data_IF_913393108047
#
_entry.id   IF_913393108047
#
_cell.length_a   1.000
_cell.length_b   1.000
_cell.length_c   1.000
_cell.angle_alpha   90.00
_cell.angle_beta   90.00
_cell.angle_gamma   90.00
#
_symmetry.space_group_name_H-M   'P 1'
#
loop_
_entity.id
_entity.type
_entity.pdbx_description
1 polymer ?
#
# COMPACT_ATOMS: atom_id res chain seq x y z
N UNK A 1 6.67 -40.20 29.21
CA UNK A 1 6.33 -39.23 29.03
C UNK A 1 6.67 -39.19 27.65
N UNK A 2 5.40 -38.76 26.69
CA UNK A 2 5.78 -38.99 25.19
C UNK A 2 6.10 -37.88 24.70
N UNK A 3 7.70 -37.70 24.34
CA UNK A 3 7.65 -36.57 23.59
C UNK A 3 7.11 -35.93 22.60
N UNK A 4 5.84 -36.54 21.68
CA UNK A 4 5.27 -35.94 20.68
C UNK A 4 3.80 -35.15 21.45
N UNK A 5 3.66 -35.08 22.65
CA UNK A 5 2.64 -34.74 22.72
C UNK A 5 3.08 -33.25 23.61
N UNK A 6 4.49 -32.99 24.25
CA UNK A 6 4.94 -32.00 24.63
C UNK A 6 5.37 -30.67 23.46
N UNK A 7 5.42 -31.76 22.34
CA UNK A 7 5.94 -30.29 20.75
C UNK A 7 4.61 -30.39 20.31
N UNK A 8 3.63 -31.05 20.34
CA UNK A 8 2.24 -30.15 19.63
C UNK A 8 1.35 -29.12 21.03
N UNK A 9 2.14 -29.28 22.29
CA UNK A 9 1.40 -28.39 22.85
C UNK A 9 1.89 -27.16 23.00
N UNK A 10 3.47 -27.07 23.04
CA UNK A 10 4.25 -26.03 22.81
C UNK A 10 4.00 -25.08 21.10
N UNK A 11 3.47 -25.94 19.94
CA UNK A 11 2.91 -24.59 18.77
C UNK A 11 1.54 -24.45 18.81
N UNK A 12 0.46 -25.12 19.90
CA UNK A 12 -0.45 -24.38 19.94
C UNK A 12 -0.20 -23.24 20.74
N UNK A 13 0.37 -23.27 21.74
CA UNK A 13 0.67 -22.54 23.06
C UNK A 13 1.12 -21.31 22.00
N UNK A 14 1.84 -21.08 21.23
CA UNK A 14 2.80 -19.88 20.32
C UNK A 14 2.01 -19.60 19.40
N UNK A 15 0.48 -20.52 19.11
CA UNK A 15 -0.59 -19.83 18.23
C UNK A 15 -1.49 -19.16 18.82
N UNK A 16 -1.87 -19.27 20.11
CA UNK A 16 -2.56 -18.69 21.15
C UNK A 16 -2.28 -17.50 21.47
N UNK A 17 -0.59 -16.89 21.32
CA UNK A 17 -0.13 -15.75 22.18
C UNK A 17 0.00 -14.65 20.61
N UNK A 18 -0.26 -15.19 19.66
CA UNK A 18 -0.56 -14.13 18.42
C UNK A 18 -2.13 -13.29 18.40
N UNK A 19 -3.10 -13.50 19.07
CA UNK A 19 -4.23 -13.25 19.05
C UNK A 19 -4.85 -11.70 19.48
N UNK A 20 -4.54 -11.09 20.29
CA UNK A 20 -5.11 -10.37 21.01
C UNK A 20 -3.95 -8.84 20.68
N UNK A 21 -3.13 -8.31 19.75
CA UNK A 21 -2.35 -7.45 19.34
C UNK A 21 -3.02 -6.66 18.97
N UNK A 22 -3.55 -5.51 19.71
CA UNK A 22 -4.26 -4.18 19.80
C UNK A 22 -3.62 -3.34 17.96
N UNK A 23 -2.54 -3.46 18.21
CA UNK A 23 -1.67 -2.59 16.73
C UNK A 23 -2.73 -3.08 15.15
N UNK A 24 -3.14 -4.25 14.75
CA UNK A 24 -4.16 -4.53 13.70
C UNK A 24 -5.48 -4.67 13.35
N UNK A 25 -5.83 -3.94 14.64
CA UNK A 25 -7.46 -3.23 14.93
C UNK A 25 -7.27 -1.56 14.64
N UNK A 26 -6.11 -1.14 15.44
CA UNK A 26 -5.91 0.41 14.92
C UNK A 26 -4.21 0.53 14.99
N UNK A 27 -4.51 0.50 13.02
CA UNK A 27 -2.91 0.65 12.92
C UNK A 27 -2.43 1.88 12.45
N UNK A 28 -3.32 2.81 12.77
CA UNK A 28 -4.18 4.54 12.93
C UNK A 28 -2.90 5.00 13.87
N UNK A 29 -3.52 4.58 14.91
CA UNK A 29 -3.69 4.74 16.57
C UNK A 29 -1.56 4.34 17.04
N UNK A 30 -1.63 3.12 16.83
CA UNK A 30 -0.37 2.35 16.43
C UNK A 30 1.12 3.60 15.83
N UNK A 31 0.43 3.77 14.41
CA UNK A 31 1.47 4.62 13.94
C UNK A 31 1.43 5.98 14.40
N UNK A 32 0.61 6.82 15.20
CA UNK A 32 0.88 8.08 16.01
C UNK A 32 1.69 8.06 17.18
N UNK A 33 1.14 6.54 17.88
CA UNK A 33 2.00 6.38 18.99
C UNK A 33 3.44 5.90 19.14
N UNK A 34 3.57 5.23 17.96
CA UNK A 34 4.90 4.61 17.41
C UNK A 34 5.99 5.90 18.34
N UNK A 35 6.72 5.45 19.06
CA UNK A 35 8.50 6.05 19.28
C UNK A 35 8.92 5.28 17.84
N UNK A 36 9.78 6.54 17.25
CA UNK A 36 10.66 6.48 16.32
C UNK A 36 11.90 5.36 16.51
N UNK A 37 11.38 4.21 16.49
CA UNK A 37 11.94 3.02 16.71
C UNK A 37 12.77 2.35 15.31
N UNK A 38 13.96 1.68 15.54
CA UNK A 38 14.68 0.81 14.69
C UNK A 38 13.59 0.06 14.02
N UNK A 39 13.05 -0.01 12.47
CA UNK A 39 12.45 -1.02 11.99
C UNK A 39 13.68 -2.03 11.11
N UNK A 40 14.83 -2.09 11.68
CA UNK A 40 15.67 -3.17 11.04
C UNK A 40 15.97 -2.32 9.71
N UNK A 41 15.23 -1.80 9.29
CA UNK A 41 15.80 -1.25 7.53
C UNK A 41 16.43 0.19 7.47
N UNK A 42 17.37 0.12 6.80
CA UNK A 42 17.83 1.74 6.04
C UNK A 42 18.70 2.19 4.91
N UNK A 43 18.04 2.53 4.31
CA UNK A 43 18.86 3.20 2.58
C UNK A 43 20.09 3.44 3.18
N UNK A 44 21.33 2.89 2.77
CA UNK A 44 22.62 2.88 3.27
C UNK A 44 23.12 2.74 4.46
N UNK A 45 24.00 2.87 5.08
CA UNK A 45 24.94 3.06 6.63
C UNK A 45 24.53 4.56 6.64
N UNK A 46 24.29 4.47 8.05
CA UNK A 46 23.68 5.69 8.72
C UNK A 46 25.40 6.38 8.64
N UNK A 47 26.24 6.07 8.90
CA UNK A 47 27.94 6.91 8.40
C UNK A 47 27.92 6.83 6.88
N UNK A 48 27.60 6.81 6.19
CA UNK A 48 27.47 6.46 4.60
C UNK A 48 28.08 8.35 4.42
N UNK A 49 28.42 8.42 3.05
CA UNK A 49 28.50 10.13 2.66
C UNK A 49 27.48 10.23 2.09
N UNK A 50 26.82 11.58 1.79
CA UNK A 50 25.45 12.05 1.09
C UNK A 50 25.83 11.32 -0.79
N UNK A 51 27.50 11.53 -0.98
CA UNK A 51 27.27 10.64 -1.93
C UNK A 51 27.17 9.13 -2.64
N UNK A 52 27.58 8.54 -1.30
CA UNK A 52 27.45 6.96 -1.35
C UNK A 52 25.65 6.70 -1.08
N UNK A 53 25.14 7.52 -0.37
CA UNK A 53 23.64 7.52 -0.30
C UNK A 53 22.94 7.62 -1.08
N UNK A 54 23.01 8.72 -2.39
CA UNK A 54 22.46 9.26 -3.57
C UNK A 54 22.88 8.39 -4.30
N UNK A 55 24.31 7.80 -4.30
CA UNK A 55 24.38 6.71 -5.54
C UNK A 55 23.12 5.57 -5.19
N UNK A 56 23.11 4.69 -4.30
CA UNK A 56 22.48 3.88 -3.31
C UNK A 56 21.00 3.68 -3.64
N UNK A 57 20.44 5.22 -3.57
CA UNK A 57 18.71 5.38 -3.75
C UNK A 57 18.82 5.57 -5.51
N UNK A 58 19.53 6.16 -6.19
CA UNK A 58 19.76 6.21 -7.92
C UNK A 58 20.13 4.76 -8.49
N UNK A 59 21.22 3.76 -7.79
CA UNK A 59 21.60 2.56 -8.21
C UNK A 59 20.80 0.94 -8.23
N UNK A 60 20.20 1.41 -6.56
CA UNK A 60 19.62 0.43 -6.25
C UNK A 60 18.13 0.68 -5.66
N UNK A 61 17.75 1.52 -5.34
CA UNK A 61 16.33 1.57 -3.82
C UNK A 61 15.55 2.09 -5.21
N UNK A 62 15.83 3.34 -5.89
CA UNK A 62 14.45 3.85 -7.05
C UNK A 62 14.37 2.71 -7.80
N UNK A 63 15.18 2.24 -9.07
CA UNK A 63 14.71 1.22 -9.77
C UNK A 63 14.29 0.10 -9.16
N UNK A 64 14.48 -0.25 -7.99
CA UNK A 64 14.11 -1.61 -7.45
C UNK A 64 12.31 -1.41 -7.02
N UNK A 65 12.32 0.33 -6.54
CA UNK A 65 10.82 0.51 -6.22
C UNK A 65 10.03 0.47 -7.59
N UNK A 66 10.63 1.34 -8.47
CA UNK A 66 10.08 1.38 -9.62
C UNK A 66 10.17 -0.41 -10.68
N UNK A 67 10.25 -1.09 -10.65
CA UNK A 67 10.23 -2.01 -10.66
C UNK A 67 9.16 -2.92 -10.13
N UNK A 68 9.37 -2.67 -8.42
CA UNK A 68 8.30 -3.58 -7.92
C UNK A 68 6.38 -2.74 -8.77
N UNK A 69 7.21 -1.20 -8.48
CA UNK A 69 5.48 -0.43 -9.51
C UNK A 69 5.34 -1.27 -11.19
N UNK A 70 5.96 -1.20 -11.73
CA UNK A 70 6.28 -1.98 -12.82
C UNK A 70 5.18 -3.28 -12.43
N UNK A 71 5.84 -4.11 -12.06
CA UNK A 71 5.08 -5.18 -11.72
C UNK A 71 3.70 -5.44 -11.45
N UNK A 72 3.34 -4.59 -10.45
CA UNK A 72 2.05 -4.02 -9.66
C UNK A 72 1.18 -3.63 -11.00
N UNK A 73 1.50 -2.85 -12.04
CA UNK A 73 1.15 -2.45 -13.14
C UNK A 73 0.44 -3.25 -14.07
N UNK A 74 1.70 -4.42 -14.66
CA UNK A 74 1.79 -5.37 -15.18
C UNK A 74 0.72 -6.65 -14.79
N UNK A 75 0.38 -6.58 -13.45
CA UNK A 75 -0.44 -7.90 -12.79
C UNK A 75 -1.93 -7.35 -12.76
N UNK A 76 -2.07 -5.71 -13.26
CA UNK A 76 -3.57 -5.15 -13.29
C UNK A 76 -4.17 -5.39 -14.38
N UNK A 77 -5.75 -5.97 -14.28
CA UNK A 77 -6.32 -6.08 -15.48
C UNK A 77 -6.80 -4.32 -16.73
N UNK A 78 -5.62 -4.25 -16.84
CA UNK A 78 -6.06 -2.89 -18.02
C UNK A 78 -6.00 -3.44 -19.33
N UNK A 79 -6.70 -2.68 -19.81
CA UNK A 79 -6.47 -2.78 -21.31
C UNK A 79 -5.13 -2.17 -22.29
N UNK A 80 -4.65 -3.00 -22.92
CA UNK A 80 -2.91 -3.16 -23.55
C UNK A 80 -2.94 -1.77 -24.05
N UNK A 81 -3.46 -1.00 -24.51
CA UNK A 81 -3.06 0.30 -24.91
C UNK A 81 -2.63 0.86 -23.57
N UNK A 82 -3.51 0.82 -22.75
CA UNK A 82 -3.41 1.90 -21.48
C UNK A 82 -2.22 1.24 -20.70
N UNK A 83 -2.06 0.07 -20.54
CA UNK A 83 -0.88 -0.61 -19.42
C UNK A 83 0.37 -0.13 -20.49
N UNK A 84 0.51 -0.47 -21.74
CA UNK A 84 1.42 -0.12 -22.63
C UNK A 84 2.03 0.96 -22.31
N UNK A 85 0.95 2.50 -22.22
CA UNK A 85 1.30 3.68 -22.49
C UNK A 85 2.06 4.06 -21.05
N UNK A 86 1.23 3.68 -19.45
CA UNK A 86 1.35 3.33 -18.70
C UNK A 86 3.08 2.78 -18.23
N UNK A 87 3.31 2.21 -18.84
CA UNK A 87 4.66 1.35 -18.69
C UNK A 87 5.74 1.80 -19.46
N UNK A 88 5.42 2.35 -20.18
CA UNK A 88 6.50 2.88 -21.10
C UNK A 88 6.81 4.40 -20.46
N UNK A 89 6.07 5.14 -20.03
CA UNK A 89 6.23 6.31 -18.81
C UNK A 89 6.88 6.17 -17.92
N UNK A 90 6.61 5.22 -17.00
CA UNK A 90 7.19 4.68 -15.85
C UNK A 90 8.81 4.14 -15.88
N UNK A 91 9.03 3.27 -16.70
CA UNK A 91 9.94 2.60 -17.52
C UNK A 91 11.16 3.65 -17.51
N UNK A 92 10.78 5.04 -18.64
CA UNK A 92 11.67 6.10 -18.62
C UNK A 92 11.55 7.26 -17.65
N UNK A 93 11.15 6.99 -16.74
CA UNK A 93 11.34 7.47 -15.53
C UNK A 93 12.58 8.35 -15.39
N UNK A 94 13.27 9.40 -14.90
CA UNK A 94 14.93 9.65 -14.06
C UNK A 94 14.40 9.86 -12.66
N UNK A 95 15.91 9.79 -12.27
CA UNK A 95 15.53 10.14 -10.65
C UNK A 95 16.55 10.94 -10.45
N UNK A 96 16.60 12.21 -9.44
CA UNK A 96 17.19 12.89 -8.66
C UNK A 96 16.81 13.36 -7.67
N UNK A 97 18.10 13.95 -6.82
CA UNK A 97 18.31 14.60 -5.89
C UNK A 97 18.10 16.20 -5.25
N UNK A 98 18.08 16.53 -6.72
CA UNK A 98 18.47 18.01 -6.72
C UNK A 98 17.25 18.78 -7.31
N UNK A 99 16.57 18.74 -5.95
CA UNK A 99 15.83 19.99 -5.34
C UNK A 99 15.78 21.45 -5.76
N UNK A 100 16.50 21.99 -6.72
CA UNK A 100 16.99 23.36 -6.51
C UNK A 100 15.94 24.21 -7.10
N UNK A 101 14.54 24.01 -7.77
CA UNK A 101 13.32 24.20 -8.21
C UNK A 101 12.35 24.29 -7.43
N UNK A 102 12.77 23.87 -6.10
CA UNK A 102 11.58 24.40 -5.00
C UNK A 102 11.92 25.68 -4.30
N UNK A 103 10.43 26.32 -4.45
CA UNK A 103 10.82 28.27 -4.24
C UNK A 103 11.15 28.24 -2.34
N UNK A 104 11.42 29.06 -2.23
CA UNK A 104 12.34 29.98 -1.17
C UNK A 104 11.69 29.62 0.35
N UNK A 105 10.78 28.97 0.55
CA UNK A 105 9.65 28.34 1.90
C UNK A 105 11.10 27.95 2.49
N UNK A 106 11.00 28.40 4.10
CA UNK A 106 11.85 28.00 5.02
C UNK A 106 11.32 26.69 5.26
N UNK A 107 10.23 26.61 5.18
CA UNK A 107 9.69 24.86 6.05
C UNK A 107 9.96 23.59 4.93
N UNK A 108 9.55 24.38 3.85
CA UNK A 108 9.70 22.90 2.90
C UNK A 108 11.48 22.86 2.85
N UNK A 109 12.21 23.42 3.46
CA UNK A 109 13.54 23.59 3.20
C UNK A 109 13.93 22.65 4.19
N UNK A 110 13.41 22.08 5.04
CA UNK A 110 13.53 21.08 6.18
C UNK A 110 13.12 19.71 6.77
N UNK A 111 12.39 19.39 5.63
CA UNK A 111 11.92 18.05 5.52
C UNK A 111 12.13 17.04 4.47
N UNK A 112 12.36 16.00 4.45
CA UNK A 112 11.91 15.77 3.15
C UNK A 112 11.09 14.94 2.59
N UNK A 113 11.00 15.92 1.34
CA UNK A 113 10.16 16.06 0.31
C UNK A 113 9.96 15.05 -1.11
N UNK A 114 9.44 14.66 -1.74
CA UNK A 114 9.15 13.75 -2.70
C UNK A 114 8.15 14.43 -4.00
N UNK A 115 8.70 14.98 -5.44
CA UNK A 115 7.68 14.86 -6.39
C UNK A 115 7.93 14.97 -7.41
N UNK A 116 7.25 14.34 -8.58
CA UNK A 116 7.07 14.26 -9.81
C UNK A 116 6.93 15.01 -10.26
N UNK A 117 8.09 15.64 -12.03
CA UNK A 117 7.30 16.64 -13.29
C UNK A 117 7.26 15.83 -14.09
N UNK A 118 5.93 15.99 -14.96
CA UNK A 118 5.53 15.42 -16.17
C UNK A 118 5.92 15.54 -17.09
N UNK A 119 6.62 17.10 -17.08
CA UNK A 119 7.32 17.51 -17.83
C UNK A 119 8.40 17.03 -18.48
N UNK A 120 9.61 16.95 -17.76
CA UNK A 120 10.75 16.04 -17.75
C UNK A 120 10.41 14.68 -17.81
N UNK A 121 10.00 14.34 -17.10
CA UNK A 121 9.60 12.43 -16.54
C UNK A 121 10.64 12.69 -15.37
N UNK A 122 10.76 13.26 -14.62
CA UNK A 122 11.41 13.11 -13.59
C UNK A 122 10.88 12.89 -12.12
N UNK A 123 11.47 12.42 -11.43
CA UNK A 123 10.82 12.02 -10.20
C UNK A 123 12.31 12.46 -8.91
N UNK A 124 11.59 13.32 -8.04
CA UNK A 124 12.90 13.82 -7.24
C UNK A 124 12.57 13.65 -5.98
N UNK A 125 13.91 13.19 -5.14
CA UNK A 125 13.35 12.88 -3.77
C UNK A 125 14.65 13.77 -3.30
N UNK A 126 13.73 15.06 -2.05
CA UNK A 126 14.58 16.25 -1.77
C UNK A 126 15.01 15.77 -0.40
N UNK A 127 16.25 16.05 0.14
CA UNK A 127 16.66 16.31 1.44
C UNK A 127 16.74 14.95 2.25
N UNK A 128 16.48 14.25 0.99
CA UNK A 128 16.80 12.62 1.71
C UNK A 128 18.22 12.51 2.30
N UNK A 129 18.28 11.26 3.90
CA UNK A 129 19.87 11.16 4.23
C UNK A 129 19.82 9.97 4.67
N UNK A 130 21.22 10.00 4.76
CA UNK A 130 22.00 8.71 5.17
C UNK A 130 20.85 7.74 6.27
N UNK A 131 20.39 6.44 6.41
CA UNK A 131 20.14 5.54 7.53
C UNK A 131 18.70 6.05 7.23
N UNK A 132 18.25 6.74 6.49
CA UNK A 132 16.45 6.95 6.67
C UNK A 132 15.70 5.36 6.06
N UNK A 133 15.06 4.72 7.12
CA UNK A 133 14.10 3.50 6.79
C UNK A 133 13.60 3.50 4.98
N UNK A 134 14.01 2.12 4.72
CA UNK A 134 13.70 2.10 3.37
C UNK A 134 12.18 2.10 3.24
N UNK A 135 10.97 1.98 4.51
CA UNK A 135 9.87 1.81 4.43
C UNK A 135 9.25 3.35 3.91
N UNK A 136 10.21 4.37 4.49
CA UNK A 136 9.78 5.50 4.53
C UNK A 136 10.45 6.25 3.10
N UNK A 137 11.31 5.53 2.64
CA UNK A 137 11.71 6.03 1.35
C UNK A 137 11.16 5.36 0.10
N UNK A 138 10.56 4.19 0.01
CA UNK A 138 10.00 3.37 -0.67
C UNK A 138 8.59 4.10 -0.83
N UNK A 139 8.01 4.58 0.37
CA UNK A 139 6.79 5.12 0.28
C UNK A 139 6.48 6.45 -0.52
N UNK A 140 7.03 6.78 -0.22
CA UNK A 140 7.58 8.62 -1.31
C UNK A 140 7.70 8.30 -2.42
N UNK A 141 9.00 7.29 -2.75
CA UNK A 141 8.67 7.21 -4.06
C UNK A 141 7.12 6.17 -4.95
N UNK A 142 6.68 5.28 -4.11
CA UNK A 142 5.50 4.66 -4.34
C UNK A 142 4.11 5.80 -4.28
N UNK A 143 4.39 6.80 -3.53
CA UNK A 143 3.55 7.68 -3.44
C UNK A 143 3.04 8.80 -4.71
N UNK A 144 4.20 9.12 -4.86
CA UNK A 144 4.85 10.39 -6.07
C UNK A 144 4.47 9.58 -7.51
N UNK A 145 4.84 8.25 -7.62
CA UNK A 145 4.39 7.30 -8.68
C UNK A 145 2.76 6.83 -9.15
N UNK A 146 2.37 6.92 -7.68
CA UNK A 146 0.91 6.44 -7.49
C UNK A 146 0.15 8.02 -8.46
N UNK A 147 0.39 8.80 -7.67
CA UNK A 147 -0.37 10.26 -7.98
C UNK A 147 -0.60 10.20 -9.46
N UNK A 148 1.10 9.58 -10.46
CA UNK A 148 0.48 9.24 -11.66
C UNK A 148 -0.95 8.79 -12.61
N UNK A 149 -1.20 8.01 -11.48
CA UNK A 149 -2.27 7.16 -12.13
C UNK A 149 -3.66 7.05 -11.66
N UNK A 150 -3.34 7.65 -10.32
CA UNK A 150 -4.62 8.28 -10.11
C UNK A 150 -5.66 9.28 -10.82
N UNK A 151 -7.00 9.13 -10.60
CA UNK A 151 -8.17 9.45 -11.53
C UNK A 151 -7.60 11.02 -11.95
N UNK A 152 -6.82 11.52 -11.38
CA UNK A 152 -6.52 12.99 -11.63
C UNK A 152 -5.53 12.92 -12.79
N UNK A 153 -4.55 12.01 -12.35
CA UNK A 153 -3.09 12.23 -13.00
C UNK A 153 -3.13 10.97 -14.14
N UNK A 154 -4.12 10.38 -14.25
CA UNK A 154 -3.75 9.80 -15.40
C UNK A 154 -4.15 10.22 -16.64
N UNK A 155 -4.77 11.09 -16.68
CA UNK A 155 -5.47 12.28 -18.05
C UNK A 155 -3.86 12.79 -18.83
N UNK A 156 -2.79 12.63 -17.90
CA UNK A 156 -1.79 13.41 -18.14
C UNK A 156 -0.85 11.82 -19.12
N UNK A 157 -1.27 10.66 -18.70
CA UNK A 157 -0.26 9.75 -19.54
C UNK A 157 -1.52 9.10 -20.46
N UNK A 158 -2.66 8.79 -20.33
CA UNK A 158 -3.75 8.58 -21.47
C UNK A 158 -4.63 9.64 -21.53
N UNK A 159 -4.52 10.60 -22.74
CA UNK A 159 -5.87 11.53 -23.24
C UNK A 159 -6.49 10.60 -23.24
N UNK A 160 -7.95 10.99 -22.71
CA UNK A 160 -9.32 11.00 -22.37
C UNK A 160 -9.93 12.29 -23.92
N UNK A 161 -10.80 11.46 -24.36
CA UNK A 161 -11.67 12.77 -25.58
C UNK A 161 -12.07 13.74 -23.97
N UNK A 162 -12.38 15.13 -24.19
CA UNK A 162 -13.00 15.67 -23.33
C UNK A 162 -14.22 16.15 -23.73
N UNK A 163 -15.16 15.34 -23.43
CA UNK A 163 -16.36 15.62 -23.68
C UNK A 163 -17.09 16.34 -22.32
N UNK A 164 -17.55 17.62 -22.46
CA UNK A 164 -17.21 18.52 -22.10
C UNK A 164 -18.59 17.95 -20.02
N UNK A 165 -19.32 17.01 -20.43
CA UNK A 165 -20.43 16.98 -19.89
C UNK A 165 -20.25 15.35 -19.35
N UNK A 166 -19.35 14.48 -19.31
CA UNK A 166 -19.30 13.23 -18.44
C UNK A 166 -19.62 13.33 -17.18
N UNK A 167 -20.34 12.25 -16.81
CA UNK A 167 -21.01 12.16 -15.16
C UNK A 167 -19.71 11.30 -14.61
N UNK A 168 -20.00 11.83 -13.04
CA UNK A 168 -18.68 10.98 -12.16
C UNK A 168 -19.33 9.53 -12.21
N UNK A 169 -20.17 8.96 -12.60
CA UNK A 169 -20.43 7.37 -12.84
C UNK A 169 -19.85 6.97 -14.22
N UNK A 170 -19.84 8.03 -15.01
CA UNK A 170 -19.11 7.70 -16.83
C UNK A 170 -17.51 7.72 -16.12
N UNK A 171 -16.95 9.03 -15.81
CA UNK A 171 -15.56 8.68 -15.25
C UNK A 171 -15.29 7.61 -14.88
N UNK A 172 -15.62 7.50 -13.56
CA UNK A 172 -15.58 6.11 -12.50
C UNK A 172 -15.69 4.92 -13.63
N UNK A 173 -16.62 4.65 -14.27
CA UNK A 173 -16.29 3.37 -15.10
C UNK A 173 -15.14 3.26 -16.48
N UNK A 174 -14.96 4.55 -16.70
CA UNK A 174 -13.16 4.78 -17.93
C UNK A 174 -11.93 5.00 -16.98
N UNK A 175 -12.09 4.80 -15.83
CA UNK A 175 -11.19 4.36 -15.11
C UNK A 175 -10.12 3.37 -15.21
N UNK A 176 -9.05 3.16 -15.77
CA UNK A 176 -8.27 1.71 -15.88
C UNK A 176 -8.59 0.58 -15.09
N UNK A 177 -8.13 0.77 -14.24
CA UNK A 177 -8.56 0.07 -12.75
C UNK A 177 -10.25 -0.35 -12.89
N UNK A 178 -10.75 -1.05 -13.55
CA UNK A 178 -12.45 -0.84 -13.57
C UNK A 178 -13.29 -1.88 -12.23
N UNK A 179 -13.78 -0.37 -11.80
CA UNK A 179 -14.57 -1.25 -10.14
C UNK A 179 -13.74 -0.89 -8.76
N UNK A 180 -12.29 0.00 -9.13
CA UNK A 180 -11.39 0.11 -7.90
C UNK A 180 -12.37 1.79 -7.41
N UNK A 181 -12.19 2.54 -8.41
CA UNK A 181 -13.25 3.58 -7.10
C UNK A 181 -14.20 3.32 -6.83
N UNK A 182 -15.43 2.90 -7.53
CA UNK A 182 -16.48 2.50 -6.77
C UNK A 182 -16.31 1.82 -5.31
N UNK A 183 -15.45 0.66 -5.27
CA UNK A 183 -14.82 -0.09 -4.32
C UNK A 183 -14.41 0.92 -3.35
N UNK A 184 -13.35 2.04 -3.67
CA UNK A 184 -13.33 3.06 -2.59
C UNK A 184 -13.79 3.74 -1.89
N UNK A 185 -14.96 3.93 -3.13
CA UNK A 185 -16.11 4.79 -2.19
C UNK A 185 -16.79 4.33 -1.17
N UNK A 186 -17.03 2.97 -1.24
CA UNK A 186 -18.12 1.96 -0.03
C UNK A 186 -17.34 2.87 1.21
N UNK A 187 -18.73 2.48 1.87
CA UNK A 187 -18.51 2.92 3.33
C UNK A 187 -17.81 1.71 4.42
N UNK A 188 -17.81 0.51 3.21
CA UNK A 188 -17.06 -0.85 3.80
C UNK A 188 -15.89 -1.00 3.41
N UNK A 189 -15.13 0.48 2.92
CA UNK A 189 -14.03 0.29 2.64
C UNK A 189 -13.11 1.36 3.02
N UNK A 190 -12.70 2.01 2.04
CA UNK A 190 -11.95 3.37 2.42
C UNK A 190 -12.85 4.80 2.62
N UNK A 191 -14.40 4.46 2.02
CA UNK A 191 -15.24 5.64 1.97
C UNK A 191 -15.14 7.13 1.30
N UNK A 192 -13.88 7.11 0.59
CA UNK A 192 -13.83 8.07 -0.03
C UNK A 192 -15.04 8.98 -0.98
N UNK A 193 -14.94 10.84 -0.18
CA UNK A 193 -15.76 11.01 -0.72
C UNK A 193 -16.09 11.97 -1.39
N UNK A 194 -17.00 12.73 -2.12
CA UNK A 194 -16.50 14.18 -2.68
C UNK A 194 -17.90 15.41 -1.46
N UNK A 195 -17.02 15.92 -2.22
CA UNK A 195 -18.11 17.44 -2.10
C UNK A 195 -19.18 17.76 -2.74
N UNK A 196 -20.33 17.05 -2.34
CA UNK A 196 -21.09 17.00 -3.23
C UNK A 196 -22.13 18.46 -3.22
N UNK A 197 -22.29 19.75 -3.00
CA UNK A 197 -22.72 21.05 -2.84
C UNK A 197 -21.71 20.96 -4.10
N UNK A 198 -20.63 20.53 -5.43
CA UNK A 198 -20.26 21.35 -6.00
C UNK A 198 -20.42 20.25 -7.47
N UNK A 199 -21.08 20.54 -8.55
CA UNK A 199 -21.82 19.92 -9.66
C UNK A 199 -20.06 18.98 -9.77
N UNK A 200 -20.26 18.07 -10.92
CA UNK A 200 -19.25 17.17 -11.12
C UNK A 200 -18.38 18.01 -13.04
N UNK A 201 -17.65 17.68 -13.14
CA UNK A 201 -17.15 18.10 -14.43
C UNK A 201 -15.63 17.25 -14.50
N UNK A 202 -15.20 17.08 -15.54
CA UNK A 202 -14.20 15.78 -16.25
C UNK A 202 -13.13 16.10 -14.85
N UNK A 203 -12.71 17.55 -14.77
CA UNK A 203 -11.36 17.63 -13.65
C UNK A 203 -11.44 17.46 -12.75
N UNK A 204 -12.65 16.98 -11.80
CA UNK A 204 -13.31 17.43 -10.82
C UNK A 204 -12.82 15.81 -9.80
N UNK A 205 -12.28 14.69 -10.14
CA UNK A 205 -11.62 13.82 -9.19
C UNK A 205 -10.56 14.29 -8.67
N UNK A 206 -9.59 15.92 -9.16
CA UNK A 206 -8.87 16.68 -8.85
C UNK A 206 -9.09 17.46 -7.21
N UNK A 207 -10.23 17.90 -7.62
CA UNK A 207 -10.37 19.29 -6.07
C UNK A 207 -11.06 18.91 -5.41
N UNK A 208 -11.56 18.98 -4.27
CA UNK A 208 -13.05 18.29 -3.55
C UNK A 208 -13.24 16.60 -3.42
N UNK A 209 -12.52 16.18 -3.83
CA UNK A 209 -12.32 14.18 -3.94
C UNK A 209 -11.52 13.13 -3.72
N UNK A 210 -11.73 12.75 -2.58
CA UNK A 210 -10.55 12.33 -1.76
C UNK A 210 -10.22 10.68 -2.83
N UNK A 211 -11.09 10.70 -3.57
CA UNK A 211 -10.64 8.90 -4.58
C UNK A 211 -9.53 9.62 -4.62
N UNK A 212 -8.51 10.70 -5.13
CA UNK A 212 -7.72 10.24 -5.62
C UNK A 212 -6.54 9.95 -4.83
N UNK A 213 -6.29 10.74 -3.64
CA UNK A 213 -5.84 10.07 -2.27
C UNK A 213 -6.18 8.62 -2.35
N UNK A 214 -7.16 7.92 -1.94
CA UNK A 214 -7.34 7.31 -1.25
C UNK A 214 -7.01 5.90 -2.49
N UNK A 215 -7.14 6.13 -4.11
CA UNK A 215 -5.96 5.63 -4.94
C UNK A 215 -4.60 5.05 -4.98
N UNK A 216 -4.25 6.32 -4.88
CA UNK A 216 -2.71 6.57 -4.32
C UNK A 216 -2.47 5.81 -3.33
N UNK A 217 -2.79 5.89 -2.43
CA UNK A 217 -2.96 4.86 -0.83
C UNK A 217 -2.57 3.52 -0.84
N UNK A 218 -3.50 3.08 -1.60
CA UNK A 218 -4.03 1.97 -1.68
C UNK A 218 -2.96 1.00 -2.74
N UNK A 219 -2.09 1.73 -3.64
CA UNK A 219 -1.61 1.17 -4.50
C UNK A 219 -0.06 1.55 -4.27
N UNK A 220 0.22 2.58 -3.07
CA UNK A 220 1.04 2.86 -2.67
C UNK A 220 1.86 1.46 -1.77
N UNK A 221 0.81 1.40 -0.82
CA UNK A 221 0.62 0.10 0.13
C UNK A 221 0.91 -1.23 -0.80
N UNK A 222 0.48 -1.23 -2.22
CA UNK A 222 0.69 -2.26 -2.57
C UNK A 222 2.18 -2.58 -2.89
N UNK A 223 2.64 -1.51 -3.60
CA UNK A 223 4.11 -1.50 -4.23
C UNK A 223 5.06 -1.56 -2.99
N UNK A 224 4.73 -0.60 -1.94
CA UNK A 224 5.73 -1.03 -0.79
C UNK A 224 5.87 -2.07 0.15
N UNK A 225 4.65 -2.75 -0.32
CA UNK A 225 5.06 -4.17 0.32
C UNK A 225 5.29 -5.28 -0.41
N UNK A 226 5.17 -4.86 -1.53
CA UNK A 226 5.87 -6.19 -2.36
C UNK A 226 7.93 -5.60 -2.84
N UNK A 227 7.72 -4.26 -2.87
CA UNK A 227 9.42 -4.05 -2.64
C UNK A 227 10.08 -4.49 -1.24
N UNK A 228 9.36 -4.41 0.03
CA UNK A 228 10.00 -4.52 0.91
C UNK A 228 10.01 -6.27 1.04
N UNK A 229 9.31 -6.93 0.61
CA UNK A 229 8.94 -8.32 0.75
C UNK A 229 10.27 -8.80 -0.08
N UNK A 230 10.10 -8.64 -1.40
CA UNK A 230 10.98 -8.98 -2.58
C UNK A 230 12.72 -9.05 -1.44
N UNK A 231 12.68 -7.80 -1.14
CA UNK A 231 14.06 -7.38 -0.62
C UNK A 231 14.33 -8.00 0.75
N UNK A 232 13.74 -8.40 1.76
CA UNK A 232 13.65 -8.71 2.82
C UNK A 232 13.56 -10.00 3.15
N UNK A 233 12.66 -11.08 2.16
CA UNK A 233 11.82 -12.14 2.61
C UNK A 233 12.43 -13.17 1.19
N UNK A 234 13.73 -12.39 0.12
CA UNK A 234 14.27 -13.35 -0.45
C UNK A 234 15.35 -13.89 0.37
N UNK A 235 15.50 -15.03 0.35
CA UNK A 235 17.28 -15.79 1.17
C UNK A 235 18.75 -15.11 0.35
N UNK A 236 18.27 -14.58 -0.98
CA UNK A 236 18.98 -14.07 -1.83
C UNK A 236 20.50 -13.30 -1.29
N UNK A 237 20.18 -12.60 -0.26
CA UNK A 237 21.45 -11.60 0.88
C UNK A 237 21.69 -11.76 1.87
N UNK A 238 21.65 -13.15 2.51
CA UNK A 238 21.55 -13.42 3.70
C UNK A 238 20.99 -12.48 4.53
N UNK A 239 20.10 -12.06 4.28
CA UNK A 239 19.70 -10.73 5.08
C UNK A 239 18.20 -11.98 6.11
N UNK A 240 18.43 -11.52 7.05
CA UNK A 240 17.16 -12.28 7.91
C UNK A 240 15.99 -11.73 7.24
N UNK A 241 14.65 -12.69 7.42
CA UNK A 241 13.16 -11.94 7.00
C UNK A 241 12.95 -11.18 7.92
N UNK A 242 12.51 -9.91 7.74
CA UNK A 242 12.01 -8.98 8.92
C UNK A 242 10.46 -9.49 9.75
N UNK A 243 10.85 -9.35 10.97
CA UNK A 243 9.63 -9.45 11.74
C UNK A 243 8.81 -9.19 11.53
N UNK A 244 7.46 -9.37 12.10
CA UNK A 244 6.53 -8.99 12.56
C UNK A 244 6.71 -7.23 13.00
N UNK A 245 7.50 -7.04 13.72
CA UNK A 245 7.35 -5.89 14.48
C UNK A 245 8.27 -4.68 13.86
N UNK A 246 9.14 -5.84 13.01
CA UNK A 246 10.29 -4.66 12.73
C UNK A 246 9.00 -4.61 11.43
N UNK A 247 8.31 -5.26 10.30
CA UNK A 247 7.11 -4.69 10.05
C UNK A 247 6.26 -4.10 9.66
N UNK A 248 5.70 -3.44 11.25
CA UNK A 248 4.67 -2.52 11.78
C UNK A 248 5.52 -1.60 12.26
N UNK A 249 6.61 -1.48 12.56
CA UNK A 249 7.59 -0.37 13.07
C UNK A 249 8.25 0.26 11.94
N UNK A 250 8.12 -0.15 10.58
CA UNK A 250 8.72 0.42 9.21
C UNK A 250 7.28 1.13 8.98
N UNK A 251 6.38 0.79 8.63
CA UNK A 251 5.09 1.10 8.28
C UNK A 251 4.47 1.99 9.32
N UNK A 252 4.40 2.10 10.26
CA UNK A 252 4.42 3.16 11.21
C UNK A 252 5.56 4.30 11.19
N UNK A 253 6.95 4.27 11.01
CA UNK A 253 7.83 5.31 10.59
C UNK A 253 7.72 6.01 9.27
N UNK A 254 7.17 5.26 8.08
CA UNK A 254 6.59 5.90 6.99
C UNK A 254 5.39 6.39 6.89
N UNK A 255 4.53 6.51 7.52
CA UNK A 255 3.26 7.25 7.79
C UNK A 255 3.48 8.31 9.11
N UNK A 256 3.75 8.31 10.15
CA UNK A 256 4.14 9.20 11.29
C UNK A 256 4.14 10.31 11.05
N UNK A 257 4.67 11.04 10.04
CA UNK A 257 4.87 12.30 9.85
C UNK A 257 3.63 12.77 9.23
N UNK A 258 2.35 12.29 9.18
CA UNK A 258 1.42 12.17 8.99
C UNK A 258 0.26 12.55 9.96
N UNK A 259 1.00 11.89 11.00
CA UNK A 259 -0.21 11.83 12.59
C UNK A 259 -0.33 13.23 13.25
N UNK A 260 0.68 13.99 12.58
CA UNK A 260 0.64 15.80 13.16
C UNK A 260 -0.50 16.53 12.36
N UNK A 261 -0.95 15.89 11.36
CA UNK A 261 -2.44 16.82 10.97
C UNK A 261 -3.80 16.64 11.48
N UNK A 262 -3.82 17.16 12.76
CA UNK A 262 -5.42 17.78 13.18
C UNK A 262 -5.17 19.16 12.23
N UNK A 263 -5.48 18.88 10.75
CA UNK A 263 -5.82 20.19 10.46
C UNK A 263 -7.34 20.08 10.91
N UNK A 264 -7.97 21.35 11.13
CA UNK A 264 -9.19 21.29 11.61
C UNK A 264 -10.05 21.21 10.09
N UNK A 265 -10.82 19.98 10.41
CA UNK A 265 -11.66 19.54 9.10
C UNK A 265 -12.53 20.55 8.98
N UNK A 266 -12.42 21.59 7.90
CA UNK A 266 -12.64 22.51 7.43
C UNK A 266 -14.01 22.49 6.40
N UNK A 267 -14.07 21.54 6.47
CA UNK A 267 -15.93 20.58 5.46
C UNK A 267 -15.18 20.08 4.56
N UNK A 268 -14.34 19.92 3.71
CA UNK A 268 -13.82 19.10 3.17
C UNK A 268 -12.41 19.34 2.60
N UNK A 269 -11.53 18.53 3.02
CA UNK A 269 -10.09 18.37 2.38
C UNK A 269 -10.11 17.08 1.47
N UNK A 270 -9.37 16.77 0.51
CA UNK A 270 -9.01 16.03 -0.35
C UNK A 270 -8.31 14.43 0.01
N UNK A 271 -7.65 14.91 1.31
CA UNK A 271 -7.38 13.96 2.14
C UNK A 271 -8.75 12.93 2.99
N UNK A 272 -9.46 11.60 2.93
CA UNK A 272 -9.42 11.05 3.98
C UNK A 272 -8.66 11.23 5.38
N UNK A 273 -9.49 11.54 6.33
CA UNK A 273 -8.73 11.34 7.92
C UNK A 273 -7.72 10.59 7.94
N UNK A 274 -6.89 10.93 8.54
CA UNK A 274 -5.49 9.58 8.37
C UNK A 274 -5.78 8.54 9.40
N UNK A 275 -6.81 8.40 10.38
CA UNK A 275 -7.47 7.11 10.49
C UNK A 275 -7.95 6.28 9.91
N UNK A 276 -8.93 7.07 9.20
CA UNK A 276 -9.28 6.12 7.95
C UNK A 276 -8.70 6.05 7.22
N UNK A 277 -7.57 6.47 6.10
CA UNK A 277 -6.47 6.01 5.15
C UNK A 277 -5.51 4.90 5.73
N UNK A 278 -5.17 5.19 7.28
CA UNK A 278 -4.52 4.12 7.74
C UNK A 278 -5.29 2.71 8.29
N UNK A 279 -6.58 2.45 8.31
CA UNK A 279 -7.18 1.36 8.97
C UNK A 279 -8.00 0.57 7.88
N UNK A 280 -8.24 1.36 7.17
CA UNK A 280 -9.34 0.79 5.76
C UNK A 280 -8.56 1.10 4.45
N UNK A 281 -7.23 1.64 4.05
CA UNK A 281 -6.12 1.26 3.13
C UNK A 281 -5.51 0.20 3.68
N UNK A 282 -4.19 0.79 4.18
CA UNK A 282 -2.97 0.16 4.86
C UNK A 282 -3.36 -0.89 5.26
N UNK A 283 -4.08 -1.19 5.88
CA UNK A 283 -4.39 -2.12 7.40
C UNK A 283 -5.41 -3.10 6.69
N UNK A 284 -6.10 -3.26 5.27
CA UNK A 284 -6.81 -3.99 4.90
C UNK A 284 -5.78 -4.69 3.90
N UNK A 285 -5.03 -4.37 3.32
CA UNK A 285 -3.89 -4.83 2.35
C UNK A 285 -3.42 -6.19 2.72
N UNK A 286 -4.23 -7.27 2.26
CA UNK A 286 -4.06 -8.57 2.69
C UNK A 286 -2.76 -9.11 2.85
N UNK A 287 -1.52 -8.79 1.87
CA UNK A 287 0.26 -9.14 1.73
C UNK A 287 0.77 -8.78 3.07
N UNK A 288 0.63 -7.22 3.48
CA UNK A 288 0.89 -7.13 4.55
C UNK A 288 0.10 -6.88 5.92
N UNK A 289 -0.96 -7.19 5.80
CA UNK A 289 -1.82 -7.67 7.17
C UNK A 289 -0.60 -9.10 7.66
N UNK A 290 -0.64 -10.19 6.79
CA UNK A 290 -0.23 -11.18 6.95
C UNK A 290 1.27 -10.98 7.58
N UNK A 291 2.42 -9.74 6.94
CA UNK A 291 3.65 -9.79 7.41
C UNK A 291 3.46 -8.57 8.72
N UNK A 292 2.04 -7.94 9.14
CA UNK A 292 2.00 -7.94 10.16
C UNK A 292 1.63 -8.49 11.27
N UNK A 293 1.55 -9.65 11.10
CA UNK A 293 0.55 -10.60 12.24
C UNK A 293 -0.47 -10.69 12.29
N UNK A 294 -1.31 -9.86 11.29
CA UNK A 294 -2.55 -9.48 11.81
C UNK A 294 -3.40 -10.47 11.40
N UNK A 295 -3.92 -11.59 11.89
CA UNK A 295 -4.62 -12.73 11.54
C UNK A 295 -6.22 -12.18 11.77
N UNK A 296 -6.58 -11.81 12.86
CA UNK A 296 -7.85 -11.18 12.98
C UNK A 296 -8.58 -10.35 12.35
N UNK A 297 -10.07 -10.71 11.81
CA UNK A 297 -10.88 -10.16 10.59
C UNK A 297 -10.84 -8.44 10.80
N UNK A 298 -10.49 -8.01 9.59
CA UNK A 298 -10.17 -7.00 9.28
C UNK A 298 -11.62 -5.63 9.53
N UNK A 299 -11.42 -4.80 10.30
CA UNK A 299 -13.09 -3.97 9.83
C UNK A 299 -13.36 -3.53 9.01
N UNK A 300 -13.00 -3.02 8.19
CA UNK A 300 -12.74 -3.09 6.52
C UNK A 300 -12.61 -4.19 5.61
N UNK A 301 -13.29 -4.13 4.26
CA UNK A 301 -13.16 -4.50 2.74
C UNK A 301 -11.78 -3.81 2.42
N UNK A 302 -10.84 -5.05 1.75
CA UNK A 302 -9.58 -4.70 0.81
C UNK A 302 -10.42 -4.07 -0.51
N UNK A 303 -9.88 -3.35 -1.33
CA UNK A 303 -10.11 -3.60 -2.60
C UNK A 303 -9.15 -3.78 -3.15
N UNK A 304 -9.63 -5.62 -4.55
CA UNK A 304 -8.45 -5.90 -4.88
C UNK A 304 -8.60 -5.63 -6.56
N UNK A 305 -7.88 -4.38 -6.88
CA UNK A 305 -7.72 -4.02 -7.95
C UNK A 305 -6.94 -5.66 -8.87
N UNK A 306 -7.01 -6.49 -8.46
CA UNK A 306 -6.66 -7.69 -9.51
C UNK A 306 -8.03 -8.38 -10.04
N UNK A 307 -8.68 -7.94 -9.06
CA UNK A 307 -10.04 -9.01 -9.43
C UNK A 307 -11.22 -8.46 -9.36
N UNK A 308 -11.73 -7.75 -11.06
CA UNK A 308 -12.58 -6.85 -10.70
C UNK A 308 -14.15 -7.28 -10.15
N UNK A 309 -14.05 -8.92 -10.94
CA UNK A 309 -15.36 -9.29 -10.30
C UNK A 309 -15.81 -9.86 -9.00
N UNK A 310 -14.64 -9.92 -8.10
CA UNK A 310 -14.67 -9.43 -6.55
C UNK A 310 -13.83 -8.26 -6.24
N UNK A 311 -13.81 -7.14 -6.36
CA UNK A 311 -12.97 -5.62 -6.03
C UNK A 311 -13.39 -5.53 -4.33
N UNK A 312 -14.89 -6.25 -3.89
CA UNK A 312 -14.26 -5.91 -2.18
C UNK A 312 -14.49 -7.33 -1.61
N UNK A 313 -13.38 -7.22 -0.45
CA UNK A 313 -13.08 -8.55 -0.02
C UNK A 313 -12.98 -8.11 1.52
N UNK A 314 -13.59 -8.99 2.62
CA UNK A 314 -13.48 -8.94 4.02
C UNK A 314 -12.09 -9.83 4.21
N UNK A 315 -11.17 -9.49 4.78
CA UNK A 315 -9.82 -9.94 5.01
C UNK A 315 -9.86 -10.68 6.61
N UNK A 316 -9.74 -11.67 6.47
CA UNK A 316 -8.77 -12.23 7.96
C UNK A 316 -9.85 -12.68 9.23
N UNK A 317 -10.62 -14.04 8.45
CA UNK A 317 -11.07 -15.78 8.83
C UNK A 317 -9.70 -16.50 8.76
N UNK A 318 -9.53 -17.32 9.07
CA UNK A 318 -8.75 -18.79 9.42
C UNK A 318 -9.66 -19.37 8.48
N UNK A 319 -9.28 -20.13 7.06
CA UNK A 319 -9.68 -21.08 7.08
C UNK A 319 -10.31 -22.00 8.24
N UNK A 320 -11.34 -22.09 9.03
CA UNK A 320 -11.08 -23.02 10.29
C UNK A 320 -10.47 -24.62 10.04
N UNK A 321 -9.70 -25.02 10.36
CA UNK A 321 -8.36 -26.17 9.90
C UNK A 321 -9.56 -27.44 9.67
N UNK A 322 -10.08 -27.85 9.02
CA UNK A 322 -11.23 -28.30 8.56
C UNK A 322 -11.23 -29.73 9.79
N UNK A 323 -11.95 -29.80 10.39
CA UNK A 323 -11.65 -30.96 11.11
C UNK A 323 -12.50 -32.04 10.64
N UNK A 324 -11.20 -32.68 9.70
CA UNK A 324 -11.16 -33.84 9.18
C UNK A 324 -11.73 -35.15 10.25
N UNK A 325 -13.70 -35.07 9.96
CA UNK A 325 -14.36 -36.01 10.84
C UNK A 325 -14.13 -36.98 9.63
N UNK A 326 -13.14 -37.85 9.54
CA UNK A 326 -13.17 -39.35 9.49
C UNK A 326 -13.92 -39.83 9.69
N UNK A 327 -15.52 -39.84 9.77
CA UNK A 327 -16.69 -40.98 10.33
C UNK A 327 -16.36 -42.08 9.27
N UNK A 328 -15.51 -43.04 9.67
CA UNK A 328 -15.08 -44.45 9.42
C UNK A 328 -16.94 -45.06 9.71
N UNK A 329 -17.54 -44.79 8.84
CA UNK A 329 -18.83 -45.50 8.48
C UNK A 329 -18.12 -47.55 8.24
N UNK A 330 -18.53 -48.08 9.53
CA UNK A 330 -18.07 -49.86 9.64
C UNK A 330 -19.33 -50.13 8.54
N UNK A 331 -17.95 -50.85 7.47
CA UNK A 331 -18.77 -51.70 6.32
C UNK A 331 -19.83 -53.05 6.72
N UNK A 332 -21.24 -52.94 6.58
CA UNK A 332 -21.90 -53.63 6.78
C UNK A 332 -21.60 -54.58 5.25
N UNK A 333 -21.15 -55.61 5.62
CA UNK A 333 -21.20 -56.99 5.21
C UNK A 333 -22.01 -57.87 4.98
N UNK A 334 -22.97 -57.40 3.97
CA UNK A 334 -24.15 -58.97 3.67
C UNK A 334 -23.66 -59.22 2.29
N UNK A 335 -22.74 -60.50 2.70
CA UNK A 335 -22.68 -61.28 2.03
C UNK A 335 -23.29 -62.65 2.72
N UNK A 336 -24.54 -62.81 2.13
CA UNK A 336 -25.08 -64.00 1.98
C UNK A 336 -24.45 -64.94 0.60
N UNK A 337 -24.28 -66.12 1.04
CA UNK A 337 -24.65 -67.31 0.45
C UNK A 337 -24.97 -68.46 1.04
N UNK A 338 -25.49 -69.21 0.43
CA UNK A 338 -26.30 -70.73 1.05
C UNK A 338 -25.64 -71.72 2.18
#
# INVERSE_FOLDING_TARGET
MNKTFLTLSLILAFQAHAQNDNSCSDIAAFTCNAVVASDGTSVGSVKASKSEFTETLKTETFPAVQKAFIKKISSLPLEETARTTILAKISKMKFSTECEQLSNRLDESLWPNSFYTHSDNVFYLCKAKPGMSEFVVAKMIASELSEMINPCGINNIIPRPREKNESLEQSEKEYPIKGLISCLRSENTAGAKRDGSKAFKETKFCTDDQVTRSVSDWLTTEVVTDYISQKYDSHENNKENLTASQWRQGIANSYNSECSFDRPDDGFSEDLSFQRRMNSIVGTNPTLRNKLGCYNKAAYAYCDGSNPDAMAKVIGQPKAAGSGGGTTTPANSQGGVK
#
